data_IF_292727738498
#
_entry.id   IF_292727738498
#
_cell.length_a   1.000
_cell.length_b   1.000
_cell.length_c   1.000
_cell.angle_alpha   90.00
_cell.angle_beta   90.00
_cell.angle_gamma   90.00
#
_symmetry.space_group_name_H-M   'P 1'
#
loop_
_entity.id
_entity.type
_entity.pdbx_description
1 polymer ?
#
# COMPACT_ATOMS: atom_id res chain seq x y z
N UNK A 1 35.13 2.82 2.39
CA UNK A 1 34.20 3.06 1.49
C UNK A 1 33.17 2.52 2.22
N UNK A 2 32.48 3.93 3.67
CA UNK A 2 31.65 3.78 4.42
C UNK A 2 30.56 4.28 4.61
N UNK A 3 29.17 3.57 3.76
CA UNK A 3 28.01 4.10 3.19
C UNK A 3 27.39 4.20 5.19
N UNK A 4 27.45 5.27 5.59
CA UNK A 4 27.09 5.53 6.92
C UNK A 4 25.57 5.84 6.22
N UNK A 5 24.68 4.88 6.89
CA UNK A 5 22.96 5.43 6.62
C UNK A 5 22.28 6.53 7.72
N UNK A 6 22.13 7.57 7.27
CA UNK A 6 21.79 8.58 7.45
C UNK A 6 20.72 8.29 8.17
N UNK A 7 20.02 7.49 9.23
CA UNK A 7 18.91 7.80 10.37
C UNK A 7 19.05 8.98 11.15
N UNK A 8 18.74 10.22 9.90
CA UNK A 8 18.27 11.42 10.55
C UNK A 8 17.08 11.49 11.08
N UNK A 9 17.23 11.36 12.42
CA UNK A 9 16.04 11.32 12.92
C UNK A 9 15.47 12.30 12.79
N UNK A 10 14.12 12.27 12.81
CA UNK A 10 12.50 12.61 12.27
C UNK A 10 12.49 14.25 12.79
N UNK A 11 13.23 15.30 12.05
CA UNK A 11 13.23 16.50 12.83
C UNK A 11 11.90 16.73 12.59
N UNK A 12 10.88 16.85 14.28
CA UNK A 12 9.55 17.34 13.91
C UNK A 12 8.33 16.98 12.96
N UNK A 13 7.38 17.37 13.68
CA UNK A 13 6.06 17.09 12.91
C UNK A 13 5.98 17.99 11.78
N UNK A 14 6.03 17.62 10.37
CA UNK A 14 6.17 18.42 9.28
C UNK A 14 4.67 19.61 9.47
N UNK A 15 5.36 20.77 8.62
CA UNK A 15 4.49 22.13 8.99
C UNK A 15 2.61 21.95 8.66
N UNK A 16 2.81 21.02 7.72
CA UNK A 16 1.27 20.80 7.87
C UNK A 16 0.69 19.49 8.47
N UNK A 17 -0.68 20.33 8.91
CA UNK A 17 -1.75 19.74 9.84
C UNK A 17 -2.15 18.71 9.35
N UNK A 18 -2.07 17.52 9.69
CA UNK A 18 -2.68 16.30 9.34
C UNK A 18 -4.12 16.39 8.98
N UNK A 19 -4.95 17.05 9.88
CA UNK A 19 -6.45 17.04 8.95
C UNK A 19 -6.47 18.15 7.34
N UNK A 20 -5.35 18.42 7.04
CA UNK A 20 -5.13 18.82 5.48
C UNK A 20 -5.21 18.17 4.80
N UNK A 21 -4.71 16.98 5.05
CA UNK A 21 -4.85 15.42 4.07
C UNK A 21 -6.39 15.12 3.54
N UNK A 22 -6.99 15.08 4.79
CA UNK A 22 -8.28 14.69 4.81
C UNK A 22 -8.28 13.48 4.70
N UNK A 23 -9.50 12.46 4.59
CA UNK A 23 -9.67 11.32 4.92
C UNK A 23 -9.29 10.43 3.71
N UNK A 24 -8.69 9.24 3.24
CA UNK A 24 -8.94 8.18 2.94
C UNK A 24 -10.47 7.09 3.10
N UNK A 25 -11.41 7.21 2.10
CA UNK A 25 -12.83 6.69 1.82
C UNK A 25 -12.74 5.96 0.99
N UNK A 26 -12.34 5.71 0.05
CA UNK A 26 -12.41 5.29 -1.33
C UNK A 26 -11.72 5.51 -2.15
N UNK A 27 -11.49 5.05 -3.78
CA UNK A 27 -10.82 5.48 -5.15
C UNK A 27 -10.85 6.12 -4.92
N UNK A 28 -11.89 7.74 -4.79
CA UNK A 28 -12.52 9.09 -5.50
C UNK A 28 -11.06 9.58 -5.01
N UNK A 29 -11.29 9.57 -3.33
CA UNK A 29 -10.14 10.22 -2.89
C UNK A 29 -8.29 10.36 -3.05
N UNK A 30 -8.26 8.75 -3.32
CA UNK A 30 -7.09 8.43 -3.19
C UNK A 30 -6.17 9.07 -3.83
N UNK A 31 -6.47 9.66 -5.40
CA UNK A 31 -5.23 10.40 -6.30
C UNK A 31 -4.98 11.92 -5.12
N UNK A 32 -5.71 12.46 -4.56
CA UNK A 32 -5.91 13.36 -3.69
C UNK A 32 -4.84 13.12 -2.73
N UNK A 33 -5.63 12.45 -1.87
CA UNK A 33 -4.93 12.16 -0.35
C UNK A 33 -3.93 11.50 -0.31
N UNK A 34 -3.31 10.47 -1.42
CA UNK A 34 -1.89 9.61 -1.78
C UNK A 34 -0.91 10.73 -2.03
N UNK A 35 -1.14 11.89 -2.99
CA UNK A 35 -0.30 13.00 -3.04
C UNK A 35 0.06 13.85 -2.26
N UNK A 36 -1.09 14.03 -1.09
CA UNK A 36 -0.37 15.05 -0.04
C UNK A 36 -0.08 14.27 0.90
N UNK A 37 -0.44 12.47 1.20
CA UNK A 37 0.37 12.00 2.13
C UNK A 37 1.74 11.64 1.80
N UNK A 38 2.07 11.93 0.43
CA UNK A 38 3.27 11.62 0.20
C UNK A 38 4.48 12.95 0.45
N UNK A 39 3.67 13.64 -0.01
CA UNK A 39 4.53 15.11 0.25
C UNK A 39 5.12 15.23 1.93
N UNK A 40 3.77 15.09 2.23
CA UNK A 40 3.67 14.72 3.89
C UNK A 40 5.08 14.11 4.64
N UNK A 41 5.51 12.85 3.83
CA UNK A 41 6.65 12.17 4.19
C UNK A 41 7.76 12.12 3.79
N UNK A 42 7.72 13.18 2.29
CA UNK A 42 8.60 14.05 1.91
C UNK A 42 9.37 14.73 3.19
N UNK A 43 8.99 15.51 3.32
CA UNK A 43 8.99 16.40 4.59
C UNK A 43 9.65 16.11 5.57
N UNK A 44 8.66 15.01 6.17
CA UNK A 44 8.98 14.13 7.34
C UNK A 44 10.44 13.54 7.19
N UNK A 45 11.07 13.53 5.57
CA UNK A 45 12.07 12.11 5.71
C UNK A 45 11.64 10.77 5.66
N UNK A 46 10.69 10.44 6.25
CA UNK A 46 9.99 9.21 6.32
C UNK A 46 9.84 8.42 5.01
N UNK A 47 9.62 9.17 3.68
CA UNK A 47 8.90 8.30 2.63
C UNK A 47 9.81 7.13 2.39
N UNK A 48 11.08 7.33 2.16
CA UNK A 48 11.79 5.58 1.73
C UNK A 48 11.46 4.47 2.26
N UNK A 49 10.62 4.52 3.96
CA UNK A 49 10.39 3.76 4.29
C UNK A 49 8.92 3.60 4.32
N UNK A 50 8.03 4.20 3.60
CA UNK A 50 6.41 4.23 3.15
C UNK A 50 6.76 3.78 1.76
N UNK A 51 7.77 3.42 0.92
CA UNK A 51 7.56 3.77 -0.59
C UNK A 51 8.30 1.81 -0.58
N UNK A 52 8.60 1.97 0.41
CA UNK A 52 9.84 0.34 0.31
C UNK A 52 10.99 0.89 -0.13
N UNK A 53 11.39 2.18 -0.47
CA UNK A 53 12.79 2.14 -0.76
C UNK A 53 13.68 1.22 0.10
N UNK A 54 13.30 1.77 1.17
CA UNK A 54 14.04 1.82 2.49
C UNK A 54 13.76 0.23 3.26
N UNK A 55 14.04 -1.07 3.49
CA UNK A 55 14.20 -2.02 4.04
C UNK A 55 13.96 -1.95 4.87
N UNK A 56 13.89 -2.98 5.94
CA UNK A 56 13.78 -3.64 7.66
C UNK A 56 15.10 -3.74 7.35
N UNK A 57 15.83 -2.97 8.38
CA UNK A 57 17.50 -3.58 8.40
C UNK A 57 17.51 -4.88 8.79
N UNK A 58 18.45 -5.35 9.09
CA UNK A 58 18.74 -7.12 9.19
C UNK A 58 19.96 -7.07 10.43
N UNK A 59 19.80 -7.60 11.53
CA UNK A 59 20.85 -7.65 12.29
C UNK A 59 22.12 -8.21 11.86
N UNK A 60 23.13 -7.21 11.48
CA UNK A 60 24.48 -7.83 11.37
C UNK A 60 25.30 -7.08 11.80
N UNK A 61 26.73 -7.45 11.80
CA UNK A 61 27.95 -6.66 12.57
C UNK A 61 28.10 -5.09 12.34
N UNK A 62 27.43 -4.61 11.05
CA UNK A 62 27.13 -3.69 10.12
C UNK A 62 26.26 -2.92 10.74
N UNK A 63 25.01 -3.43 11.09
CA UNK A 63 23.62 -2.40 11.71
C UNK A 63 23.81 -2.42 13.24
N UNK A 64 23.75 -1.48 13.78
CA UNK A 64 23.47 -0.99 15.24
C UNK A 64 22.21 -1.09 15.59
N UNK A 65 21.75 -1.62 17.12
CA UNK A 65 20.56 -2.00 17.10
C UNK A 65 19.86 -0.63 17.62
N UNK A 66 20.51 0.51 17.26
CA UNK A 66 20.44 2.10 17.03
C UNK A 66 19.54 2.22 15.56
N UNK A 67 20.66 1.76 14.76
CA UNK A 67 19.68 1.55 13.36
C UNK A 67 18.50 1.07 13.44
N UNK A 68 18.17 -0.21 13.68
CA UNK A 68 16.85 -0.84 14.05
C UNK A 68 15.58 -0.46 14.36
N UNK A 69 16.18 0.10 15.81
CA UNK A 69 15.02 1.21 16.70
C UNK A 69 14.86 2.29 16.13
N UNK A 70 15.51 3.08 15.35
CA UNK A 70 15.57 4.38 14.52
C UNK A 70 14.28 3.75 13.25
N UNK A 71 14.98 2.89 12.65
CA UNK A 71 13.84 2.27 11.68
C UNK A 71 12.86 2.16 11.97
N UNK A 72 12.48 1.34 13.12
CA UNK A 72 11.32 0.61 13.68
C UNK A 72 10.58 1.66 14.65
N UNK A 73 10.69 3.05 14.89
CA UNK A 73 9.92 4.47 15.34
C UNK A 73 9.78 5.42 14.11
N UNK A 74 10.38 4.98 12.88
CA UNK A 74 10.25 5.89 11.57
C UNK A 74 9.18 5.25 10.91
N UNK A 75 9.30 3.62 10.64
CA UNK A 75 7.92 3.17 10.55
C UNK A 75 6.95 3.07 11.17
N UNK A 76 6.94 3.00 12.54
CA UNK A 76 5.68 3.31 13.37
C UNK A 76 4.75 4.58 13.00
N UNK A 77 5.80 5.39 13.33
CA UNK A 77 5.63 6.73 12.91
C UNK A 77 4.37 6.92 11.58
N UNK A 78 5.24 6.24 10.52
CA UNK A 78 4.59 6.58 8.89
C UNK A 78 2.97 5.67 9.32
N UNK A 79 3.33 4.78 9.42
CA UNK A 79 2.52 4.04 10.10
C UNK A 79 0.75 4.69 10.58
N UNK A 80 1.20 5.31 11.76
CA UNK A 80 0.54 5.73 12.77
C UNK A 80 -0.38 7.20 12.07
N UNK A 81 0.84 7.60 11.29
CA UNK A 81 0.31 8.93 10.01
C UNK A 81 -0.84 8.07 8.92
N UNK A 82 -0.75 7.30 8.52
CA UNK A 82 -1.40 6.50 7.59
C UNK A 82 -2.76 6.15 8.11
N UNK A 83 -2.65 5.31 9.19
CA UNK A 83 -3.81 4.83 9.96
C UNK A 83 -4.68 6.07 10.54
N UNK A 84 -4.38 7.18 11.03
CA UNK A 84 -4.97 8.65 11.37
C UNK A 84 -5.75 8.92 10.13
N UNK A 85 -5.63 8.91 8.68
CA UNK A 85 -6.55 9.50 7.90
C UNK A 85 -6.99 8.66 6.63
N UNK A 86 -7.10 7.58 7.65
CA UNK A 86 -7.98 6.05 6.67
C UNK A 86 -9.14 6.61 7.05
N UNK A 87 -10.33 6.62 6.96
CA UNK A 87 -11.70 6.34 6.82
C UNK A 87 -11.81 5.00 7.90
N UNK A 88 -12.93 5.16 8.69
CA UNK A 88 -13.49 3.83 9.70
C UNK A 88 -13.41 2.41 8.83
N UNK A 89 -14.21 2.81 7.57
CA UNK A 89 -14.53 1.63 6.83
C UNK A 89 -13.49 1.10 6.24
N UNK A 90 -12.24 1.75 6.60
CA UNK A 90 -10.57 1.19 6.03
C UNK A 90 -10.39 0.59 6.92
N UNK A 91 -10.00 0.87 7.92
CA UNK A 91 -9.20 0.47 8.90
C UNK A 91 -8.94 -1.38 9.61
N UNK A 92 -9.74 -2.07 8.62
CA UNK A 92 -9.46 -3.60 8.41
C UNK A 92 -8.17 -3.82 7.35
N UNK A 93 -7.93 -2.91 6.72
CA UNK A 93 -6.71 -3.48 5.90
C UNK A 93 -5.38 -3.21 6.35
N UNK A 94 -5.70 -2.59 7.46
CA UNK A 94 -4.58 -2.36 8.74
C UNK A 94 -4.39 -4.09 9.88
N UNK A 95 -5.21 -5.37 9.19
CA UNK A 95 -5.20 -5.98 10.03
C UNK A 95 -4.54 -6.91 10.55
N UNK A 96 -2.71 -6.78 9.94
CA UNK A 96 -1.77 -7.17 10.99
C UNK A 96 -1.53 -6.34 11.87
N UNK A 97 -0.70 -6.50 12.73
CA UNK A 97 -0.26 -5.83 14.24
C UNK A 97 0.97 -5.49 13.27
N UNK A 98 1.67 -6.09 13.02
CA UNK A 98 2.96 -5.96 12.20
C UNK A 98 3.36 -5.48 11.10
N UNK A 99 1.75 -4.81 10.68
CA UNK A 99 1.90 -4.57 9.02
C UNK A 99 2.86 -3.18 8.96
N UNK A 100 4.27 -3.37 8.36
CA UNK A 100 4.90 -2.08 7.57
C UNK A 100 4.04 -1.07 6.95
N UNK A 101 4.65 0.22 7.40
CA UNK A 101 4.09 1.36 6.54
C UNK A 101 4.32 1.06 5.17
N UNK A 102 5.30 0.56 4.32
CA UNK A 102 5.54 0.19 3.45
C UNK A 102 4.26 -0.73 2.96
N UNK A 103 4.16 -1.99 3.74
CA UNK A 103 3.27 -2.87 3.05
C UNK A 103 1.19 -2.53 3.05
N UNK A 104 1.21 -1.52 4.26
CA UNK A 104 -0.03 -0.55 4.43
C UNK A 104 -0.08 0.21 2.56
N UNK A 105 0.67 0.85 2.79
CA UNK A 105 0.82 1.73 2.00
C UNK A 105 0.76 0.73 0.26
N UNK A 106 1.17 -0.13 -0.17
CA UNK A 106 1.13 -0.78 -1.03
C UNK A 106 -0.03 -1.31 -0.87
N UNK A 107 -0.64 -1.95 0.26
CA UNK A 107 -2.20 -2.48 0.08
C UNK A 107 -3.19 -1.15 -0.40
N UNK A 108 -3.12 -0.29 0.11
CA UNK A 108 -3.91 0.95 -0.43
C UNK A 108 -3.60 1.52 -1.87
N UNK A 109 -2.65 1.56 -2.37
CA UNK A 109 -2.19 1.78 -3.53
C UNK A 109 -2.85 0.47 -4.46
N UNK A 110 -2.81 -0.96 -4.25
CA UNK A 110 -3.17 -1.69 -5.09
C UNK A 110 -4.58 -1.91 -5.26
N UNK A 111 -5.39 -1.30 -3.96
CA UNK A 111 -6.97 -1.78 -3.94
C UNK A 111 -7.30 -0.28 -4.75
N UNK A 112 -6.75 1.08 -4.58
CA UNK A 112 -7.79 2.24 -5.25
C UNK A 112 -6.36 3.58 -6.12
N UNK A 113 -5.33 3.00 -6.36
CA UNK A 113 -4.99 3.63 -7.23
C UNK A 113 -5.51 3.29 -9.06
N UNK A 114 -5.71 1.72 -8.81
CA UNK A 114 -6.17 1.42 -10.37
C UNK A 114 -7.59 1.43 -10.19
N UNK A 115 -8.12 2.24 -9.53
CA UNK A 115 -9.83 2.53 -9.68
C UNK A 115 -10.08 4.12 -10.02
N UNK A 116 -9.70 3.84 -11.46
CA UNK A 116 -10.99 3.87 -12.76
C UNK A 116 -11.81 2.70 -12.71
N UNK A 117 -13.31 3.31 -11.54
CA UNK A 117 -14.97 2.23 -11.70
C UNK A 117 -14.56 1.30 -13.16
N UNK A 118 -14.15 1.61 -14.31
CA UNK A 118 -13.78 0.87 -15.73
C UNK A 118 -13.04 0.06 -15.00
N UNK A 119 -11.64 -0.65 -14.23
CA UNK A 119 -10.98 -1.24 -14.50
C UNK A 119 -11.42 -2.54 -13.88
N UNK A 120 -11.93 -2.27 -12.64
CA UNK A 120 -13.06 -3.26 -11.63
C UNK A 120 -14.24 -3.66 -12.44
N UNK A 121 -14.80 -3.04 -13.03
CA UNK A 121 -16.42 -3.01 -13.97
C UNK A 121 -15.78 -3.94 -15.21
N UNK A 122 -14.46 -3.61 -15.76
CA UNK A 122 -14.57 -4.08 -16.94
C UNK A 122 -13.85 -5.64 -16.52
N UNK A 123 -13.52 -5.63 -15.53
CA UNK A 123 -12.86 -7.55 -14.82
C UNK A 123 -14.18 -8.10 -14.60
N UNK A 124 -15.10 -7.50 -13.66
CA UNK A 124 -16.27 -7.83 -13.08
C UNK A 124 -17.18 -8.29 -14.50
N UNK A 125 -17.47 -7.24 -15.74
CA UNK A 125 -18.27 -7.54 -16.69
C UNK A 125 -17.19 -8.61 -17.75
N UNK A 126 -16.12 -8.62 -18.00
CA UNK A 126 -15.21 -9.75 -18.53
C UNK A 126 -15.97 -11.59 -17.86
N UNK A 127 -16.03 -11.43 -16.16
CA UNK A 127 -15.72 -12.27 -15.79
C UNK A 127 -17.41 -12.86 -15.96
N UNK A 128 -18.32 -11.65 -16.41
CA UNK A 128 -19.99 -12.23 -16.37
C UNK A 128 -20.66 -12.24 -17.71
N UNK A 129 -20.20 -11.53 -18.48
CA UNK A 129 -20.40 -11.20 -19.66
C UNK A 129 -20.10 -12.97 -20.43
N UNK A 130 -19.51 -13.80 -20.24
CA UNK A 130 -19.04 -14.74 -20.90
C UNK A 130 -20.07 -15.81 -20.87
N UNK A 131 -20.95 -15.31 -21.69
CA UNK A 131 -21.97 -16.37 -21.90
C UNK A 131 -21.55 -17.69 -22.38
N UNK A 132 -21.67 -18.44 -21.45
CA UNK A 132 -21.41 -20.23 -22.17
C UNK A 132 -22.50 -20.67 -22.98
N UNK A 133 -22.04 -19.98 -24.65
CA UNK A 133 -22.71 -20.35 -25.64
C UNK A 133 -22.37 -21.80 -26.07
N UNK A 134 -23.54 -22.50 -26.28
CA UNK A 134 -23.48 -24.13 -26.07
C UNK A 134 -22.64 -24.53 -27.69
N UNK A 135 -21.74 -23.92 -27.36
CA UNK A 135 -20.67 -24.44 -28.66
C UNK A 135 -19.55 -25.07 -28.34
N UNK A 136 -19.50 -26.26 -28.06
CA UNK A 136 -18.47 -27.66 -28.14
C UNK A 136 -16.97 -27.84 -27.87
N UNK A 137 -16.57 -26.68 -26.71
CA UNK A 137 -15.20 -27.39 -25.93
C UNK A 137 -15.16 -26.83 -24.36
N UNK A 138 -15.62 -27.87 -23.78
CA UNK A 138 -15.86 -27.41 -22.06
C UNK A 138 -14.70 -27.47 -21.80
N UNK A 139 -13.37 -27.96 -22.21
CA UNK A 139 -12.45 -28.28 -21.86
C UNK A 139 -11.36 -27.04 -21.60
N UNK A 140 -11.85 -26.56 -22.81
CA UNK A 140 -10.88 -24.67 -23.56
C UNK A 140 -11.66 -24.20 -22.14
N UNK A 141 -13.09 -24.25 -22.40
CA UNK A 141 -13.33 -23.07 -21.03
C UNK A 141 -13.14 -23.39 -19.32
N UNK A 142 -13.10 -24.77 -19.05
CA UNK A 142 -12.34 -24.89 -18.07
C UNK A 142 -10.87 -24.21 -17.68
N UNK A 143 -9.93 -24.45 -18.89
CA UNK A 143 -8.72 -23.69 -18.49
C UNK A 143 -8.90 -22.36 -18.48
N UNK A 144 -9.61 -21.53 -19.63
CA UNK A 144 -9.61 -20.03 -19.43
C UNK A 144 -10.07 -19.95 -18.22
N UNK A 145 -11.12 -20.73 -17.35
CA UNK A 145 -11.70 -20.07 -16.13
C UNK A 145 -10.73 -20.41 -14.98
N UNK A 146 -10.04 -21.58 -15.28
CA UNK A 146 -8.92 -21.83 -14.02
C UNK A 146 -7.70 -20.88 -14.17
N UNK A 147 -7.30 -20.46 -15.32
CA UNK A 147 -6.36 -19.09 -15.45
C UNK A 147 -6.81 -18.14 -14.83
N UNK A 148 -8.14 -17.25 -15.21
CA UNK A 148 -9.34 -16.56 -14.61
C UNK A 148 -9.42 -16.39 -13.04
N UNK A 149 -9.67 -17.92 -12.61
CA UNK A 149 -9.86 -17.81 -11.03
C UNK A 149 -8.32 -17.70 -10.45
N UNK A 150 -7.44 -18.38 -10.84
CA UNK A 150 -5.83 -18.56 -10.35
C UNK A 150 -5.61 -16.72 -10.25
N UNK A 151 -6.09 -16.07 -11.07
CA UNK A 151 -5.40 -14.45 -11.45
C UNK A 151 -6.15 -13.30 -10.23
N UNK A 152 -7.64 -14.10 -10.28
CA UNK A 152 -8.61 -13.37 -9.22
C UNK A 152 -7.85 -14.09 -7.57
N UNK A 153 -7.05 -15.17 -7.10
CA UNK A 153 -7.07 -15.71 -6.04
C UNK A 153 -5.64 -14.83 -5.97
N UNK A 154 -4.85 -14.88 -7.14
CA UNK A 154 -3.47 -14.01 -6.61
C UNK A 154 -3.19 -12.43 -6.36
N UNK A 155 -4.50 -11.97 -6.58
CA UNK A 155 -4.89 -10.56 -6.83
C UNK A 155 -5.98 -10.68 -4.98
N UNK A 156 -5.99 -11.73 -4.25
CA UNK A 156 -6.44 -11.54 -2.77
C UNK A 156 -5.55 -11.80 -1.85
#
# INVERSE_FOLDING_TARGET
MSSASAFASATGPPSMKLDAIGKLKGSSDYPRWSLMMQQYFIAARAWKGVDGTERAPVPSSSVSAADIEAWETTNAYARFYILSTLGDELLHLANPVDITAAALWKKLKDNYAASTTMSAFVKFRAYFSHVITDSDDLAAQLDERAVMHHNYKAAK
#
